data_IF_639796143950
#
_entry.id   IF_639796143950
#
_cell.length_a   1.000
_cell.length_b   1.000
_cell.length_c   1.000
_cell.angle_alpha   90.00
_cell.angle_beta   90.00
_cell.angle_gamma   90.00
#
_symmetry.space_group_name_H-M   'P 1'
#
loop_
_entity.id
_entity.type
_entity.pdbx_description
1 polymer ?
#
# COMPACT_ATOMS: atom_id res chain seq x y z
N UNK A 1 -8.70 7.27 12.07
CA UNK A 1 -9.11 6.80 13.01
C UNK A 1 -9.14 7.85 13.91
N UNK A 2 -8.82 9.09 13.96
CA UNK A 2 -8.59 10.23 15.58
C UNK A 2 -10.14 10.80 15.32
N UNK A 3 -10.19 11.24 13.92
CA UNK A 3 -11.81 12.16 13.87
C UNK A 3 -13.27 11.55 14.41
N UNK A 4 -13.36 9.87 14.40
CA UNK A 4 -14.37 9.15 14.59
C UNK A 4 -14.45 8.55 15.94
N UNK A 5 -13.00 8.55 16.59
CA UNK A 5 -12.70 8.67 18.10
C UNK A 5 -13.05 9.54 18.94
N UNK A 6 -12.54 11.21 18.79
CA UNK A 6 -13.44 12.12 18.76
C UNK A 6 -14.79 12.16 18.78
N UNK A 7 -15.39 12.11 17.84
CA UNK A 7 -16.75 12.45 17.93
C UNK A 7 -17.39 11.27 18.56
N UNK A 8 -17.11 10.00 18.81
CA UNK A 8 -17.75 8.96 19.88
C UNK A 8 -17.40 9.59 21.16
N UNK A 9 -16.29 10.21 21.77
CA UNK A 9 -16.06 10.57 22.87
C UNK A 9 -16.58 12.02 23.30
N UNK A 10 -16.94 12.47 22.39
CA UNK A 10 -17.60 13.60 22.18
C UNK A 10 -19.25 13.27 22.40
N UNK A 11 -19.92 12.16 22.31
CA UNK A 11 -21.41 11.53 22.12
C UNK A 11 -21.15 11.37 23.55
N UNK A 12 -20.31 10.15 24.23
CA UNK A 12 -20.12 9.89 25.41
C UNK A 12 -19.82 10.84 26.62
N UNK A 13 -19.46 11.74 26.63
CA UNK A 13 -19.81 13.19 27.09
C UNK A 13 -21.02 14.07 27.43
N UNK A 14 -21.45 14.09 26.12
CA UNK A 14 -23.19 14.21 26.13
C UNK A 14 -24.52 13.55 26.79
N UNK A 15 -23.66 12.32 26.49
CA UNK A 15 -24.85 11.07 27.00
C UNK A 15 -24.47 11.26 28.58
N UNK A 16 -23.23 11.55 29.28
CA UNK A 16 -22.98 11.20 30.54
C UNK A 16 -23.47 12.73 31.11
N UNK A 17 -23.66 13.56 30.27
CA UNK A 17 -24.40 15.13 31.18
C UNK A 17 -25.70 14.64 30.93
N UNK A 18 -26.89 13.85 30.81
CA UNK A 18 -27.82 13.64 30.30
C UNK A 18 -28.39 12.96 31.85
N UNK A 19 -27.21 11.98 32.26
CA UNK A 19 -27.73 10.90 33.25
C UNK A 19 -27.06 11.13 34.95
N UNK A 20 -26.53 12.76 35.36
CA UNK A 20 -26.71 13.26 36.02
C UNK A 20 -28.00 14.18 36.57
N UNK A 21 -28.30 13.31 37.91
CA UNK A 21 -29.56 14.24 38.31
C UNK A 21 -29.41 15.33 39.42
N UNK A 22 -29.81 16.44 39.01
CA UNK A 22 -29.74 17.21 39.62
C UNK A 22 -30.56 17.64 40.79
N UNK A 23 -29.39 17.33 41.76
CA UNK A 23 -30.13 17.36 43.19
C UNK A 23 -30.29 18.48 43.64
N UNK A 24 -31.75 19.15 43.73
CA UNK A 24 -32.24 20.53 43.81
C UNK A 24 -33.19 20.16 44.55
N UNK A 25 -34.04 20.67 45.77
CA UNK A 25 -34.93 20.31 46.65
C UNK A 25 -36.14 20.70 46.22
N UNK A 26 -37.14 20.28 46.95
CA UNK A 26 -38.58 20.15 46.51
C UNK A 26 -39.70 21.34 46.23
N UNK A 27 -38.95 22.70 46.36
CA UNK A 27 -39.69 23.51 46.97
C UNK A 27 -40.06 24.76 44.78
N UNK A 28 -38.88 24.05 44.50
CA UNK A 28 -38.89 24.65 42.60
C UNK A 28 -39.64 23.29 41.79
N UNK A 29 -39.87 22.75 42.07
CA UNK A 29 -40.28 21.22 41.17
C UNK A 29 -41.32 21.50 40.29
N UNK A 30 -42.37 22.26 40.83
CA UNK A 30 -43.24 22.39 39.32
C UNK A 30 -43.38 23.52 38.17
N UNK A 31 -42.39 24.74 38.41
CA UNK A 31 -42.55 24.96 37.26
C UNK A 31 -41.30 25.00 36.53
N UNK A 32 -40.18 24.41 37.14
CA UNK A 32 -38.86 23.97 36.37
C UNK A 32 -39.62 22.22 35.33
N UNK A 33 -40.25 21.38 36.09
CA UNK A 33 -40.65 20.15 35.35
C UNK A 33 -40.68 20.78 34.04
N UNK A 34 -41.41 21.57 33.24
CA UNK A 34 -41.91 21.66 31.78
C UNK A 34 -40.65 22.07 30.84
N UNK A 35 -39.89 23.12 31.70
CA UNK A 35 -38.45 23.71 31.27
C UNK A 35 -37.38 22.77 31.55
N UNK A 36 -37.40 21.45 32.29
CA UNK A 36 -36.65 20.43 32.13
C UNK A 36 -37.04 19.84 31.17
N UNK A 37 -38.03 19.24 30.78
CA UNK A 37 -38.68 18.39 30.38
C UNK A 37 -38.09 18.67 28.82
N UNK A 38 -38.18 20.38 28.64
CA UNK A 38 -37.68 20.76 27.17
C UNK A 38 -36.49 20.41 26.99
N UNK A 39 -35.35 21.29 27.60
CA UNK A 39 -34.33 20.90 27.62
C UNK A 39 -33.63 19.29 27.70
N UNK A 40 -34.06 18.43 28.30
CA UNK A 40 -34.00 17.23 27.78
C UNK A 40 -34.72 16.54 26.74
N UNK A 41 -35.35 16.94 26.11
CA UNK A 41 -35.86 16.71 24.66
C UNK A 41 -34.61 17.37 23.31
N UNK A 42 -34.57 18.14 23.98
CA UNK A 42 -33.68 19.33 22.85
C UNK A 42 -31.98 18.78 23.43
N UNK A 43 -31.33 18.02 24.35
CA UNK A 43 -30.22 17.07 24.89
C UNK A 43 -30.48 15.98 23.72
N UNK A 44 -31.77 14.95 23.97
CA UNK A 44 -31.71 14.18 23.09
C UNK A 44 -31.77 14.31 21.75
N UNK A 45 -32.46 15.13 21.34
CA UNK A 45 -32.74 15.55 19.50
C UNK A 45 -30.74 16.04 19.19
N UNK A 46 -30.29 16.72 19.96
CA UNK A 46 -28.69 16.71 19.81
C UNK A 46 -27.95 15.39 19.76
N UNK A 47 -28.13 14.84 20.44
CA UNK A 47 -27.53 13.47 20.43
C UNK A 47 -27.61 12.17 19.78
N UNK A 48 -29.16 12.14 19.27
CA UNK A 48 -29.70 11.62 17.87
C UNK A 48 -29.05 12.33 16.54
N UNK A 49 -29.06 13.38 16.33
CA UNK A 49 -28.54 13.92 15.28
C UNK A 49 -26.79 13.49 15.20
N UNK A 50 -25.91 13.48 16.18
CA UNK A 50 -24.70 13.18 16.62
C UNK A 50 -24.48 11.62 16.22
N UNK A 51 -25.41 10.60 16.37
CA UNK A 51 -25.41 9.43 16.65
C UNK A 51 -25.22 9.02 14.85
N UNK A 52 -26.82 9.63 14.37
CA UNK A 52 -27.14 9.98 13.09
C UNK A 52 -25.37 10.10 11.87
N UNK A 53 -24.64 11.39 12.78
CA UNK A 53 -23.95 11.98 11.87
C UNK A 53 -22.62 10.68 11.90
N UNK A 54 -22.35 10.24 13.15
CA UNK A 54 -21.40 9.11 13.22
C UNK A 54 -21.76 8.14 12.44
N UNK A 55 -22.74 7.87 12.27
CA UNK A 55 -23.40 6.34 11.32
C UNK A 55 -22.73 6.71 9.92
N UNK A 56 -22.74 7.63 9.50
CA UNK A 56 -22.86 8.30 8.45
C UNK A 56 -21.33 8.04 7.93
N UNK A 57 -20.84 9.07 8.63
CA UNK A 57 -19.49 8.93 8.49
C UNK A 57 -18.77 7.53 8.51
N UNK A 58 -19.14 6.84 9.63
CA UNK A 58 -18.70 5.15 9.64
C UNK A 58 -18.95 4.47 8.33
N UNK A 59 -20.15 4.54 7.58
CA UNK A 59 -20.67 3.89 6.32
C UNK A 59 -19.77 4.60 5.09
N UNK A 60 -18.94 5.97 5.00
CA UNK A 60 -18.01 6.75 4.27
C UNK A 60 -16.69 5.77 4.36
N UNK A 61 -16.36 5.76 5.70
CA UNK A 61 -15.22 4.73 5.60
C UNK A 61 -15.01 3.59 5.76
N UNK A 62 -16.26 2.80 5.77
CA UNK A 62 -16.50 1.71 5.31
C UNK A 62 -16.43 1.42 4.11
N UNK A 63 -17.37 2.41 3.71
CA UNK A 63 -16.93 2.21 1.44
C UNK A 63 -15.92 2.35 1.06
N UNK A 64 -15.32 3.65 1.75
CA UNK A 64 -13.58 3.74 1.30
C UNK A 64 -12.57 2.41 1.50
N UNK A 65 -12.48 2.08 3.12
CA UNK A 65 -11.95 0.63 2.90
C UNK A 65 -12.62 -0.80 2.37
N UNK A 66 -13.41 -0.57 1.93
CA UNK A 66 -13.57 -1.52 0.55
C UNK A 66 -12.73 -1.39 -0.82
N UNK A 67 -12.93 0.20 -0.91
CA UNK A 67 -12.26 0.15 -2.11
C UNK A 67 -10.98 0.55 -2.01
N UNK A 68 -10.13 0.44 -1.09
CA UNK A 68 -8.61 0.28 -0.69
C UNK A 68 -8.64 -1.08 -0.70
N UNK A 69 -9.05 -2.38 -0.36
CA UNK A 69 -9.31 -3.86 -0.23
C UNK A 69 -9.40 -3.92 -1.93
N UNK A 70 -10.12 -3.59 -2.74
CA UNK A 70 -10.03 -3.77 -3.97
C UNK A 70 -8.79 -3.40 -4.92
N UNK A 71 -8.58 -1.81 -4.40
CA UNK A 71 -7.12 -1.65 -4.91
C UNK A 71 -6.08 -2.53 -4.59
N UNK A 72 -5.94 -3.29 -3.63
CA UNK A 72 -4.85 -3.96 -2.99
C UNK A 72 -5.03 -4.82 -3.26
N UNK A 73 -6.37 -5.69 -3.90
CA UNK A 73 -6.46 -7.50 -4.37
C UNK A 73 -5.66 -6.58 -5.84
N UNK A 74 -6.00 -5.71 -6.51
CA UNK A 74 -5.65 -5.68 -7.91
C UNK A 74 -4.11 -5.53 -8.12
N UNK A 75 -3.39 -4.69 -6.94
CA UNK A 75 -1.96 -4.75 -6.81
C UNK A 75 -1.22 -5.64 -6.83
N UNK A 76 -2.06 -6.76 -5.91
CA UNK A 76 -1.21 -8.24 -5.19
C UNK A 76 -1.59 -8.95 -6.81
N UNK A 77 -2.65 -8.56 -7.34
CA UNK A 77 -2.74 -9.87 -8.85
C UNK A 77 -1.54 -9.59 -9.82
N UNK A 78 -1.36 -7.78 -9.76
CA UNK A 78 -0.33 -7.05 -10.78
C UNK A 78 0.50 -7.50 -10.33
N UNK A 79 1.73 -7.64 -8.97
CA UNK A 79 2.85 -7.92 -8.71
C UNK A 79 3.11 -9.25 -9.05
N UNK A 80 2.11 -10.01 -8.81
CA UNK A 80 1.85 -11.47 -9.16
C UNK A 80 2.34 -11.63 -10.43
N UNK A 81 1.96 -11.12 -11.17
CA UNK A 81 2.22 -11.47 -13.07
C UNK A 81 3.40 -10.58 -13.29
N UNK A 82 3.80 -9.83 -12.69
CA UNK A 82 5.10 -8.78 -12.71
C UNK A 82 6.57 -9.45 -12.39
N UNK A 83 6.17 -10.42 -11.05
CA UNK A 83 7.00 -11.41 -10.83
C UNK A 83 7.33 -12.12 -11.46
N UNK A 84 6.20 -13.16 -12.60
CA UNK A 84 6.44 -14.17 -13.22
C UNK A 84 7.06 -13.77 -14.77
N UNK A 85 6.70 -12.70 -14.65
CA UNK A 85 7.39 -12.23 -16.37
C UNK A 85 9.07 -11.49 -15.91
N UNK A 86 9.15 -10.85 -14.63
CA UNK A 86 10.74 -11.05 -14.61
C UNK A 86 11.22 -12.38 -14.50
N UNK A 87 11.20 -13.33 -13.77
CA UNK A 87 11.55 -14.70 -13.67
C UNK A 87 11.79 -15.17 -14.83
N UNK A 88 10.63 -15.36 -16.17
CA UNK A 88 10.97 -15.31 -17.59
C UNK A 88 12.25 -14.90 -18.03
N UNK A 89 12.04 -13.28 -17.49
CA UNK A 89 12.96 -12.45 -18.39
C UNK A 89 14.47 -13.09 -17.66
N UNK A 90 14.85 -13.01 -16.40
CA UNK A 90 15.96 -12.98 -15.95
C UNK A 90 16.51 -14.77 -16.78
N UNK A 91 15.41 -15.90 -16.29
CA UNK A 91 15.65 -17.07 -17.38
C UNK A 91 15.90 -17.09 -18.80
N UNK A 92 15.48 -16.50 -19.66
CA UNK A 92 16.02 -16.36 -21.15
C UNK A 92 17.20 -15.52 -21.27
N UNK A 93 17.47 -14.39 -20.63
CA UNK A 93 18.40 -13.67 -20.04
C UNK A 93 19.65 -14.45 -19.80
N UNK A 94 19.45 -15.38 -18.51
CA UNK A 94 20.91 -16.38 -18.11
C UNK A 94 20.77 -17.29 -19.38
N UNK A 95 19.96 -17.58 -20.32
CA UNK A 95 20.21 -18.64 -21.32
C UNK A 95 20.95 -17.64 -22.38
N UNK A 96 20.34 -16.75 -22.83
CA UNK A 96 21.16 -16.09 -23.58
C UNK A 96 22.57 -15.59 -23.62
N UNK A 97 22.79 -15.11 -22.16
CA UNK A 97 24.47 -14.85 -21.85
C UNK A 97 25.24 -16.24 -21.93
N UNK A 98 25.27 -17.05 -21.28
CA UNK A 98 25.22 -18.81 -22.14
C UNK A 98 26.01 -18.77 -23.13
N UNK A 99 24.99 -18.79 -23.80
CA UNK A 99 24.90 -18.63 -25.44
C UNK A 99 26.01 -17.85 -25.87
N UNK A 100 25.87 -16.81 -25.45
CA UNK A 100 26.72 -15.28 -26.03
C UNK A 100 27.96 -15.97 -25.75
N UNK A 101 28.38 -16.44 -24.70
CA UNK A 101 29.81 -16.33 -23.91
C UNK A 101 30.52 -18.32 -24.76
N UNK A 102 29.70 -19.01 -24.91
CA UNK A 102 29.98 -20.50 -25.35
C UNK A 102 30.01 -20.74 -26.95
N UNK A 103 29.78 -19.08 -27.58
CA UNK A 103 29.50 -18.81 -29.27
C UNK A 103 30.17 -18.04 -29.54
N UNK A 104 29.49 -17.05 -29.44
CA UNK A 104 30.52 -15.63 -30.02
C UNK A 104 31.52 -14.95 -29.52
N UNK A 105 31.70 -15.29 -28.33
CA UNK A 105 32.78 -14.81 -27.02
C UNK A 105 34.42 -15.72 -27.65
N UNK A 106 33.80 -17.02 -27.81
CA UNK A 106 34.59 -18.62 -27.85
C UNK A 106 34.93 -18.23 -29.24
N UNK A 107 34.25 -17.89 -30.35
CA UNK A 107 34.83 -17.84 -31.65
C UNK A 107 35.20 -16.08 -31.72
N UNK A 108 35.53 -15.07 -31.18
CA UNK A 108 35.76 -14.46 -30.83
C UNK A 108 37.23 -14.26 -30.24
N UNK A 109 37.49 -15.41 -29.57
CA UNK A 109 39.23 -15.36 -28.79
C UNK A 109 39.74 -16.20 -29.66
N UNK A 110 39.24 -17.23 -30.09
CA UNK A 110 39.85 -17.84 -31.28
C UNK A 110 40.03 -17.41 -32.63
N UNK A 111 39.78 -16.14 -33.04
CA UNK A 111 39.97 -15.24 -34.18
C UNK A 111 40.88 -14.67 -34.02
N UNK A 112 41.33 -14.06 -32.76
CA UNK A 112 42.32 -13.13 -31.72
C UNK A 112 43.26 -13.77 -31.75
N UNK A 113 43.38 -14.95 -30.94
CA UNK A 113 44.63 -16.24 -31.21
C UNK A 113 45.37 -16.43 -32.62
N UNK A 114 44.32 -17.07 -33.29
CA UNK A 114 44.84 -17.01 -34.74
C UNK A 114 45.35 -15.71 -35.58
N UNK A 115 44.64 -14.72 -35.42
CA UNK A 115 45.24 -13.83 -36.09
C UNK A 115 46.25 -12.63 -35.69
N UNK A 116 46.53 -13.32 -34.37
CA UNK A 116 47.61 -12.14 -33.47
C UNK A 116 47.27 -10.74 -33.72
N UNK A 117 46.26 -10.38 -34.40
CA UNK A 117 45.96 -9.24 -34.51
C UNK A 117 45.67 -8.29 -33.21
N UNK A 118 46.13 -6.94 -32.66
CA UNK A 118 45.68 -6.14 -31.55
C UNK A 118 44.06 -5.50 -31.83
N UNK A 119 43.59 -5.53 -33.10
CA UNK A 119 41.78 -5.15 -33.22
C UNK A 119 41.35 -6.56 -32.90
N UNK A 120 41.65 -7.55 -33.19
CA UNK A 120 40.98 -8.90 -32.59
C UNK A 120 40.57 -9.51 -31.37
N UNK A 121 42.17 -8.74 -30.93
CA UNK A 121 41.84 -8.64 -29.12
C UNK A 121 41.04 -8.40 -28.70
N UNK A 122 41.19 -6.48 -29.07
CA UNK A 122 39.93 -5.70 -28.73
C UNK A 122 38.37 -5.97 -28.56
N UNK A 123 37.72 -6.42 -29.96
CA UNK A 123 36.66 -6.76 -30.11
C UNK A 123 36.29 -8.13 -29.31
N UNK A 124 37.54 -8.80 -28.55
CA UNK A 124 36.89 -9.65 -28.12
C UNK A 124 36.45 -9.52 -26.69
N UNK A 125 37.48 -8.61 -26.13
CA UNK A 125 37.24 -8.12 -24.82
C UNK A 125 35.79 -7.24 -24.89
N UNK A 126 35.82 -6.28 -25.76
CA UNK A 126 34.67 -5.41 -25.60
C UNK A 126 33.42 -6.34 -25.63
N UNK A 127 33.58 -7.43 -26.16
CA UNK A 127 31.87 -8.24 -26.23
C UNK A 127 31.77 -8.86 -25.11
N UNK A 128 33.45 -9.37 -23.87
CA UNK A 128 33.40 -10.14 -22.84
C UNK A 128 33.04 -8.90 -21.62
N UNK A 129 33.37 -7.53 -22.04
CA UNK A 129 32.98 -6.18 -21.01
C UNK A 129 30.92 -6.14 -21.09
N UNK A 130 31.10 -6.46 -22.83
CA UNK A 130 29.12 -6.38 -22.68
C UNK A 130 28.68 -7.14 -22.04
N UNK A 131 29.05 -8.88 -22.19
CA UNK A 131 28.68 -9.75 -21.12
C UNK A 131 28.56 -9.40 -19.68
N UNK A 132 29.34 -8.87 -18.94
CA UNK A 132 29.62 -8.72 -18.03
C UNK A 132 28.25 -7.93 -17.51
N UNK A 133 28.76 -6.38 -18.41
CA UNK A 133 27.55 -5.96 -18.17
C UNK A 133 25.84 -5.92 -18.03
N UNK A 134 25.82 -6.89 -18.99
CA UNK A 134 24.50 -7.94 -19.42
C UNK A 134 24.21 -8.64 -17.84
N UNK A 135 24.94 -9.40 -17.79
CA UNK A 135 24.84 -10.01 -15.56
C UNK A 135 24.72 -8.97 -14.82
N UNK A 136 25.09 -8.06 -14.56
CA UNK A 136 25.04 -7.60 -13.62
C UNK A 136 23.81 -6.77 -13.69
N UNK A 137 23.41 -6.57 -14.90
CA UNK A 137 21.91 -6.03 -15.51
C UNK A 137 21.05 -7.46 -14.75
N UNK A 138 21.03 -8.71 -15.24
CA UNK A 138 20.59 -9.78 -15.04
C UNK A 138 20.66 -10.26 -13.15
N UNK A 139 21.03 -9.85 -12.50
CA UNK A 139 21.46 -9.58 -11.04
C UNK A 139 20.65 -8.65 -10.34
N UNK A 140 20.84 -7.06 -11.22
CA UNK A 140 19.66 -5.98 -10.53
C UNK A 140 18.50 -6.96 -11.06
N UNK A 141 17.75 -7.44 -11.79
CA UNK A 141 16.38 -7.82 -12.06
C UNK A 141 16.24 -9.12 -10.78
N UNK A 142 16.89 -9.89 -10.48
CA UNK A 142 16.95 -10.62 -9.40
C UNK A 142 16.46 -10.16 -8.46
N UNK A 143 17.25 -8.92 -7.84
CA UNK A 143 17.12 -8.46 -7.10
C UNK A 143 15.78 -7.65 -6.89
N UNK A 144 15.30 -7.12 -7.77
CA UNK A 144 13.76 -6.62 -7.71
C UNK A 144 12.90 -7.17 -7.69
N UNK A 145 13.37 -8.05 -8.13
CA UNK A 145 11.76 -9.51 -8.41
C UNK A 145 11.93 -10.22 -6.73
N UNK A 146 12.87 -10.30 -6.08
CA UNK A 146 12.57 -10.33 -4.65
C UNK A 146 12.20 -9.53 -4.14
N UNK A 147 12.31 -7.97 -4.02
CA UNK A 147 11.82 -7.27 -3.44
C UNK A 147 10.49 -7.16 -4.00
N UNK A 148 9.75 -7.44 -5.10
CA UNK A 148 8.45 -7.56 -5.38
C UNK A 148 7.58 -8.17 -4.80
N UNK A 149 8.00 -9.48 -3.69
CA UNK A 149 7.14 -10.35 -2.87
C UNK A 149 6.96 -9.75 -1.79
#
# INVERSE_FOLDING_TARGET
MGQIGDMVAGLLVELKTLDEPEKKGIAGWFAKANKSIEETKAKYSIAEKNVDKIAGELENHKLKLMKDVEILDQMYDRNLDYFKELTMYILAGKQKLADARNTELKALREKAEKSGLPEAAQAANDFENKCIRFEKKLHDLELTRVISL
#
